data_IF_687489585257
#
_entry.id   IF_687489585257
#
_cell.length_a   1.000
_cell.length_b   1.000
_cell.length_c   1.000
_cell.angle_alpha   90.00
_cell.angle_beta   90.00
_cell.angle_gamma   90.00
#
_symmetry.space_group_name_H-M   'P 1'
#
loop_
_entity.id
_entity.type
_entity.pdbx_description
1 polymer ?
#
# COMPACT_ATOMS: atom_id res chain seq x y z
N UNK A 1 -15.04 -20.19 -9.47
CA UNK A 1 -13.45 -20.28 -9.69
C UNK A 1 -13.49 -19.52 -11.05
N UNK A 2 -11.86 -18.55 -11.04
CA UNK A 2 -11.65 -17.92 -11.62
C UNK A 2 -11.25 -18.98 -13.11
N UNK A 3 -11.03 -18.84 -13.82
CA UNK A 3 -10.38 -19.23 -15.12
C UNK A 3 -9.32 -19.24 -15.18
N UNK A 4 -8.20 -20.22 -15.33
CA UNK A 4 -7.27 -19.88 -15.55
C UNK A 4 -6.78 -19.01 -17.05
N UNK A 5 -7.52 -19.20 -17.74
CA UNK A 5 -7.79 -18.22 -19.29
C UNK A 5 -8.41 -16.85 -18.67
N UNK A 6 -8.75 -16.35 -17.55
CA UNK A 6 -9.23 -15.07 -16.78
C UNK A 6 -8.14 -14.47 -16.26
N UNK A 7 -7.49 -15.74 -15.19
CA UNK A 7 -6.35 -15.12 -14.56
C UNK A 7 -4.99 -14.78 -15.98
N UNK A 8 -4.93 -15.21 -16.95
CA UNK A 8 -3.81 -14.96 -17.86
C UNK A 8 -3.91 -14.09 -18.71
N UNK A 9 -5.33 -13.34 -19.23
CA UNK A 9 -5.30 -12.26 -19.80
C UNK A 9 -5.63 -11.22 -18.56
N UNK A 10 -5.97 -11.70 -17.58
CA UNK A 10 -5.81 -10.47 -16.24
C UNK A 10 -4.18 -9.83 -16.09
N UNK A 11 -3.25 -11.26 -16.36
CA UNK A 11 -2.16 -10.69 -16.06
C UNK A 11 -1.56 -10.23 -16.84
N UNK A 12 -1.42 -10.71 -18.40
CA UNK A 12 -1.14 -10.40 -19.91
C UNK A 12 -1.46 -8.59 -19.59
N UNK A 13 -2.50 -7.78 -19.34
CA UNK A 13 -3.36 -6.68 -19.18
C UNK A 13 -2.23 -6.13 -18.11
N UNK A 14 -2.09 -6.81 -17.05
CA UNK A 14 -1.42 -6.19 -16.03
C UNK A 14 0.19 -5.96 -16.36
N UNK A 15 0.47 -6.10 -17.11
CA UNK A 15 2.14 -6.29 -17.90
C UNK A 15 2.95 -7.63 -17.10
N UNK A 16 2.41 -8.33 -16.30
CA UNK A 16 3.03 -9.69 -16.07
C UNK A 16 3.04 -11.32 -16.63
N UNK A 17 3.49 -11.52 -17.80
CA UNK A 17 3.02 -12.79 -18.32
C UNK A 17 3.98 -13.62 -17.56
N UNK A 18 5.60 -13.34 -17.06
CA UNK A 18 5.97 -14.00 -17.02
C UNK A 18 6.11 -14.48 -15.42
N UNK A 19 4.78 -14.14 -14.56
CA UNK A 19 4.21 -15.32 -13.62
C UNK A 19 4.14 -16.72 -13.91
N UNK A 20 3.77 -17.10 -15.03
CA UNK A 20 2.87 -18.11 -15.67
C UNK A 20 4.28 -18.53 -15.81
N UNK A 21 5.76 -18.16 -16.19
CA UNK A 21 7.07 -18.54 -16.85
C UNK A 21 6.92 -20.12 -16.62
N UNK A 22 6.58 -20.78 -14.95
CA UNK A 22 6.93 -21.85 -14.91
C UNK A 22 5.27 -22.77 -14.47
N UNK A 23 4.48 -22.31 -15.10
CA UNK A 23 3.10 -22.97 -15.03
C UNK A 23 3.35 -24.81 -15.24
N UNK A 24 4.33 -24.97 -16.19
CA UNK A 24 4.20 -26.06 -16.75
C UNK A 24 5.25 -27.52 -15.47
N UNK A 25 6.09 -26.78 -14.53
CA UNK A 25 6.51 -27.04 -13.81
C UNK A 25 5.44 -27.63 -12.37
N UNK A 26 4.74 -26.89 -12.19
CA UNK A 26 4.00 -26.84 -10.96
C UNK A 26 3.08 -28.27 -11.29
N UNK A 27 2.44 -28.99 -10.15
CA UNK A 27 1.84 -30.04 -9.41
C UNK A 27 0.58 -29.97 -9.48
N UNK A 28 -0.50 -30.47 -9.91
CA UNK A 28 -1.77 -29.78 -9.52
C UNK A 28 -2.70 -29.26 -8.28
N UNK A 29 -1.57 -29.58 -7.19
CA UNK A 29 -1.58 -29.09 -6.09
C UNK A 29 -1.30 -27.30 -5.91
N UNK A 30 0.06 -27.23 -6.42
CA UNK A 30 0.54 -26.30 -6.97
C UNK A 30 -0.36 -24.81 -7.87
N UNK A 31 -0.75 -25.95 -8.62
CA UNK A 31 -1.33 -24.95 -9.33
C UNK A 31 -3.08 -24.13 -8.93
N UNK A 32 -3.26 -25.28 -7.93
CA UNK A 32 -4.66 -25.04 -7.27
C UNK A 32 -4.90 -23.85 -6.33
N UNK A 33 -3.56 -24.00 -5.75
CA UNK A 33 -3.20 -23.25 -4.60
C UNK A 33 -2.65 -21.86 -5.21
N UNK A 34 -2.06 -21.73 -6.67
CA UNK A 34 -1.52 -20.40 -7.25
C UNK A 34 -2.72 -19.52 -7.89
N UNK A 35 -3.73 -20.21 -8.18
CA UNK A 35 -5.08 -19.79 -9.26
C UNK A 35 -5.56 -19.10 -8.02
N UNK A 36 -6.01 -20.04 -6.61
CA UNK A 36 -6.52 -19.33 -5.63
C UNK A 36 -5.60 -17.71 -4.65
N UNK A 37 -4.74 -17.85 -5.13
CA UNK A 37 -4.03 -16.91 -4.78
C UNK A 37 -3.87 -15.79 -5.59
N UNK A 38 -3.93 -16.04 -6.87
CA UNK A 38 -4.14 -15.12 -7.71
C UNK A 38 -5.49 -14.35 -8.11
N UNK A 39 -6.39 -15.12 -7.85
CA UNK A 39 -7.98 -14.62 -7.62
C UNK A 39 -8.14 -13.62 -6.89
N UNK A 40 -7.33 -13.83 -5.86
CA UNK A 40 -7.64 -12.47 -4.48
C UNK A 40 -6.94 -11.30 -4.91
N UNK A 41 -5.86 -11.05 -6.14
CA UNK A 41 -5.32 -10.08 -6.25
C UNK A 41 -5.95 -9.05 -7.45
N UNK A 42 -6.07 -7.46 -6.90
CA UNK A 42 -6.36 -6.93 -8.04
C UNK A 42 -5.31 -6.41 -9.12
N UNK A 43 -5.12 -7.27 -9.66
CA UNK A 43 -3.90 -7.18 -10.70
C UNK A 43 -3.79 -5.83 -11.69
N UNK A 44 -5.03 -5.15 -11.73
CA UNK A 44 -5.21 -4.02 -12.57
C UNK A 44 -4.74 -2.74 -11.67
N UNK A 45 -5.24 -3.21 -10.05
CA UNK A 45 -4.96 -1.77 -9.32
C UNK A 45 -3.74 -2.05 -9.01
N UNK A 46 -3.06 -3.25 -8.50
CA UNK A 46 -1.41 -3.42 -8.51
C UNK A 46 -0.50 -2.48 -9.25
N UNK A 47 -0.90 -3.08 -10.95
CA UNK A 47 -0.17 -2.14 -11.96
C UNK A 47 -0.03 -0.74 -12.31
N UNK A 48 -1.50 0.14 -11.49
CA UNK A 48 -1.14 1.30 -11.71
C UNK A 48 -0.25 1.91 -10.74
N UNK A 49 -0.61 1.01 -9.38
CA UNK A 49 0.36 1.53 -8.11
C UNK A 49 1.81 1.60 -8.47
N UNK A 50 2.42 0.86 -9.15
CA UNK A 50 3.49 0.46 -9.22
C UNK A 50 3.78 1.59 -10.74
N UNK A 51 3.00 1.66 -11.47
CA UNK A 51 3.42 2.81 -12.73
C UNK A 51 3.46 3.86 -12.13
N UNK A 52 2.38 4.12 -11.29
CA UNK A 52 2.24 5.65 -10.35
C UNK A 52 3.54 6.00 -9.46
N UNK A 53 3.87 5.36 -9.03
CA UNK A 53 5.22 5.19 -7.72
C UNK A 53 6.41 5.45 -8.51
N UNK A 54 6.48 4.61 -9.48
CA UNK A 54 7.66 4.67 -10.69
C UNK A 54 7.55 5.87 -11.21
N UNK A 55 6.75 6.47 -11.62
CA UNK A 55 6.49 7.81 -12.26
C UNK A 55 6.51 9.16 -11.18
N UNK A 56 6.25 8.57 -9.89
CA UNK A 56 6.57 9.71 -8.52
C UNK A 56 8.17 9.73 -8.44
N UNK A 57 8.69 8.72 -8.33
CA UNK A 57 9.87 8.54 -8.21
C UNK A 57 10.70 9.01 -9.00
N UNK A 58 10.51 8.86 -10.45
CA UNK A 58 11.17 9.22 -11.94
C UNK A 58 10.80 10.72 -11.92
N UNK A 59 10.16 11.40 -11.29
CA UNK A 59 9.67 12.76 -11.43
C UNK A 59 10.65 13.71 -10.57
N UNK A 60 11.53 14.72 -11.15
CA UNK A 60 12.08 15.83 -10.68
C UNK A 60 11.41 16.39 -9.22
N UNK A 61 12.05 16.01 -8.13
CA UNK A 61 11.52 16.85 -6.71
C UNK A 61 11.37 18.49 -6.55
N UNK A 62 9.78 18.47 -7.02
CA UNK A 62 8.85 19.62 -6.43
C UNK A 62 9.26 20.07 -5.63
N UNK A 63 10.02 21.14 -5.76
CA UNK A 63 10.42 22.26 -4.71
C UNK A 63 9.26 22.86 -3.95
N UNK A 64 8.73 21.37 -3.34
CA UNK A 64 7.35 21.39 -1.76
C UNK A 64 8.09 22.40 -0.91
N UNK A 65 9.69 22.85 -0.02
CA UNK A 65 9.42 23.36 0.49
C UNK A 65 9.03 24.55 0.99
N UNK A 66 8.74 25.39 -0.34
CA UNK A 66 7.89 26.12 -0.89
C UNK A 66 6.52 26.76 -0.09
N UNK A 67 5.73 25.70 -0.31
CA UNK A 67 4.51 25.16 -0.46
C UNK A 67 4.01 24.72 1.26
N UNK A 68 5.09 24.09 2.58
CA UNK A 68 5.04 23.68 3.87
C UNK A 68 5.30 24.76 4.48
N UNK A 69 4.34 24.61 5.52
CA UNK A 69 3.97 25.53 6.35
C UNK A 69 3.72 24.58 7.77
N UNK A 70 4.85 24.95 9.20
CA UNK A 70 4.51 24.63 10.18
C UNK A 70 3.05 24.39 10.83
N UNK A 71 2.33 23.15 11.35
CA UNK A 71 1.11 23.04 11.66
C UNK A 71 1.03 24.11 12.76
N UNK A 72 -0.13 24.58 13.32
CA UNK A 72 -0.86 25.30 13.87
C UNK A 72 -0.55 24.69 15.40
N UNK A 73 0.31 25.60 15.73
CA UNK A 73 0.97 25.21 17.80
C UNK A 73 -0.70 24.12 18.37
N UNK A 74 -1.93 24.93 18.46
CA UNK A 74 -2.59 24.21 18.95
C UNK A 74 -3.34 23.16 18.62
N UNK A 75 -3.05 23.25 17.39
CA UNK A 75 -3.03 20.96 17.12
C UNK A 75 -1.99 20.09 17.13
N UNK A 76 -1.11 20.58 17.96
CA UNK A 76 0.28 19.90 18.12
C UNK A 76 0.39 19.74 19.86
N UNK A 77 0.49 18.23 20.19
CA UNK A 77 0.55 18.23 21.36
C UNK A 77 2.44 18.07 21.36
N UNK A 78 3.19 18.26 22.55
CA UNK A 78 4.51 17.81 22.73
C UNK A 78 4.97 17.58 24.34
N UNK A 79 5.50 16.64 24.65
CA UNK A 79 5.96 16.44 26.03
C UNK A 79 6.99 17.26 26.62
N UNK A 80 7.80 17.70 25.31
CA UNK A 80 8.94 18.66 26.24
C UNK A 80 8.52 20.05 26.30
N UNK A 81 6.75 20.60 25.50
CA UNK A 81 6.73 21.84 25.34
C UNK A 81 5.07 21.97 25.92
N UNK A 82 4.69 21.29 26.64
CA UNK A 82 3.26 20.99 27.19
C UNK A 82 3.96 20.81 28.93
N UNK A 83 2.64 21.42 29.41
CA UNK A 83 3.10 21.83 31.04
C UNK A 83 2.34 20.25 31.51
N UNK A 84 3.06 19.76 32.76
CA UNK A 84 2.57 18.96 33.42
C UNK A 84 1.33 18.55 33.66
N UNK A 85 0.23 19.38 33.73
CA UNK A 85 -0.92 19.37 33.81
C UNK A 85 -1.92 19.23 32.64
N UNK A 86 -1.05 18.92 31.45
CA UNK A 86 -1.90 18.58 30.19
C UNK A 86 -1.62 17.01 30.08
N UNK A 87 -0.07 16.82 30.28
CA UNK A 87 0.30 14.97 30.03
C UNK A 87 -1.00 14.40 31.05
N UNK A 88 -0.99 14.79 32.51
CA UNK A 88 -2.14 14.45 33.27
C UNK A 88 -3.34 13.99 33.22
N UNK A 89 -3.70 15.40 32.40
CA UNK A 89 -5.30 14.82 32.03
C UNK A 89 -5.12 14.39 30.88
N UNK A 90 -4.70 14.04 29.51
CA UNK A 90 -4.47 12.87 28.59
C UNK A 90 -4.04 11.22 29.55
N UNK A 91 -3.62 11.13 30.42
CA UNK A 91 -3.32 10.45 30.72
C UNK A 91 -4.38 9.91 31.42
N UNK A 92 -5.19 10.96 32.42
CA UNK A 92 -6.96 10.25 32.90
C UNK A 92 -8.03 10.30 31.96
N UNK A 93 -7.52 10.87 31.13
CA UNK A 93 -8.64 10.69 30.37
C UNK A 93 -9.04 9.22 29.06
N UNK A 94 -7.56 8.25 28.96
CA UNK A 94 -7.53 7.33 28.08
C UNK A 94 -7.49 5.84 29.18
N UNK A 95 -7.48 7.06 30.80
CA UNK A 95 -7.86 5.58 31.65
C UNK A 95 -9.18 5.57 32.10
N UNK A 96 -10.14 6.64 31.96
CA UNK A 96 -11.25 6.67 32.09
C UNK A 96 -12.57 6.12 30.71
N UNK A 97 -11.77 5.87 29.94
CA UNK A 97 -12.61 5.79 28.67
C UNK A 97 -12.86 4.00 28.46
#
# INVERSE_FOLDING_TARGET
>A
MASLEQLQQGLENAGQPHVLQFWPELSEEQRDAFLQELAQLDLQGLREHCEAAAKAAASPPVCLDQHMEPLFPDSIGSVRKNDTKNLSGWEQEELTS
#
